data_IF_127160493322
#
_entry.id   IF_127160493322
#
_cell.length_a   1.000
_cell.length_b   1.000
_cell.length_c   1.000
_cell.angle_alpha   90.00
_cell.angle_beta   90.00
_cell.angle_gamma   90.00
#
_symmetry.space_group_name_H-M   'P 1'
#
loop_
_entity.id
_entity.type
_entity.pdbx_description
1 polymer ?
#
# COMPACT_ATOMS: atom_id res chain seq x y z
N UNK A 1 -33.37 4.03 1.63
CA UNK A 1 -33.05 4.59 1.10
C UNK A 1 -33.11 5.83 1.81
N UNK A 2 -34.63 5.83 1.88
CA UNK A 2 -35.44 7.48 2.95
C UNK A 2 -34.60 7.74 3.98
N UNK A 3 -33.97 6.81 5.15
CA UNK A 3 -33.75 7.44 6.50
C UNK A 3 -32.30 7.49 6.23
N UNK A 4 -31.08 6.88 4.75
CA UNK A 4 -29.82 7.18 4.85
C UNK A 4 -30.46 8.82 3.65
N UNK A 5 -30.68 9.28 3.55
CA UNK A 5 -30.93 10.42 2.84
C UNK A 5 -31.05 11.28 4.11
N UNK A 6 -32.10 11.27 4.65
CA UNK A 6 -32.37 11.79 5.83
C UNK A 6 -30.98 12.25 7.26
N UNK A 7 -30.47 11.36 6.76
CA UNK A 7 -29.41 11.52 8.11
C UNK A 7 -27.88 12.17 7.56
N UNK A 8 -28.11 12.62 5.97
CA UNK A 8 -27.07 12.94 5.58
C UNK A 8 -27.43 14.78 5.51
N UNK A 9 -28.79 14.99 5.27
CA UNK A 9 -29.49 16.20 5.85
C UNK A 9 -29.18 16.64 6.77
N UNK A 10 -29.10 15.81 7.45
CA UNK A 10 -28.45 16.34 9.47
C UNK A 10 -27.06 16.26 9.48
N UNK A 11 -26.41 15.63 8.92
CA UNK A 11 -25.15 16.33 9.33
C UNK A 11 -25.23 17.30 9.77
N UNK A 12 -23.76 18.03 10.65
CA UNK A 12 -23.14 19.23 11.04
C UNK A 12 -22.43 19.24 9.83
N UNK A 13 -23.15 20.60 9.02
CA UNK A 13 -22.10 20.63 7.88
C UNK A 13 -20.87 21.45 8.04
N UNK A 14 -20.59 21.81 9.46
CA UNK A 14 -19.55 22.74 9.51
C UNK A 14 -19.05 22.43 10.99
N UNK A 15 -18.41 20.87 10.67
CA UNK A 15 -17.37 20.58 12.03
C UNK A 15 -15.99 21.45 10.97
N UNK A 16 -15.55 22.37 11.15
CA UNK A 16 -14.03 22.94 11.01
C UNK A 16 -13.45 21.63 11.44
N UNK A 17 -12.31 21.80 10.02
CA UNK A 17 -10.97 20.91 10.32
C UNK A 17 -10.13 20.86 11.22
N UNK A 18 -9.98 19.69 12.01
CA UNK A 18 -9.06 20.19 13.30
C UNK A 18 -7.66 20.55 12.88
N UNK A 19 -7.38 21.63 13.84
CA UNK A 19 -6.78 22.80 13.62
C UNK A 19 -4.96 22.42 13.19
N UNK A 20 -4.75 22.22 12.46
CA UNK A 20 -3.25 21.91 11.64
C UNK A 20 -2.14 21.99 12.48
N UNK A 21 -1.59 21.34 13.53
CA UNK A 21 -0.81 21.58 14.59
C UNK A 21 0.86 22.14 13.93
N UNK A 22 1.60 23.10 14.27
CA UNK A 22 2.70 23.48 13.15
C UNK A 22 3.38 22.08 13.17
N UNK A 23 3.48 21.14 14.61
CA UNK A 23 4.02 20.13 13.96
C UNK A 23 3.77 18.88 12.65
N UNK A 24 2.27 18.96 12.77
CA UNK A 24 1.86 18.33 11.47
C UNK A 24 2.28 18.64 10.28
N UNK A 25 2.29 20.14 10.25
CA UNK A 25 2.78 20.94 9.24
C UNK A 25 4.03 20.75 9.03
N UNK A 26 5.06 20.29 10.08
CA UNK A 26 6.93 19.91 10.06
C UNK A 26 6.65 18.28 9.23
N UNK A 27 5.48 17.32 9.76
CA UNK A 27 5.64 16.20 9.07
C UNK A 27 5.35 16.26 7.63
N UNK A 28 4.40 17.22 7.21
CA UNK A 28 3.93 16.98 5.85
C UNK A 28 5.32 17.57 5.30
N UNK A 29 5.52 18.73 5.14
CA UNK A 29 6.86 19.24 4.95
C UNK A 29 7.87 18.42 4.55
N UNK A 30 8.43 18.24 5.79
CA UNK A 30 9.19 16.81 5.51
C UNK A 30 9.16 15.85 4.98
N UNK A 31 8.12 15.08 4.71
CA UNK A 31 7.48 14.07 3.64
C UNK A 31 7.31 14.27 2.50
N UNK A 32 6.53 15.76 2.22
CA UNK A 32 6.88 16.19 1.09
C UNK A 32 8.41 16.45 0.52
N UNK A 33 8.96 16.81 1.33
CA UNK A 33 10.57 16.71 0.65
C UNK A 33 11.26 15.38 0.39
N UNK A 34 10.77 14.02 1.31
CA UNK A 34 11.70 13.48 1.45
C UNK A 34 11.37 12.45 -0.19
N UNK A 35 10.00 12.65 -0.47
CA UNK A 35 9.14 12.20 -1.47
C UNK A 35 9.90 13.26 -3.19
N UNK A 36 9.77 14.42 -2.71
CA UNK A 36 10.49 15.05 -4.07
C UNK A 36 12.07 14.61 -4.17
N UNK A 37 12.56 14.27 -3.21
CA UNK A 37 14.15 14.14 -3.48
C UNK A 37 14.34 12.29 -4.28
N UNK A 38 13.14 11.25 -3.54
CA UNK A 38 13.47 10.91 -4.12
C UNK A 38 12.62 10.09 -5.78
N UNK A 39 12.04 11.00 -5.88
CA UNK A 39 11.14 11.52 -7.10
C UNK A 39 12.39 11.71 -8.39
N UNK A 40 13.59 12.94 -7.66
CA UNK A 40 14.29 13.49 -8.04
C UNK A 40 15.40 12.62 -8.56
N UNK A 41 16.43 12.09 -7.64
CA UNK A 41 17.08 10.39 -7.50
C UNK A 41 16.26 9.24 -8.69
N UNK A 42 14.99 9.02 -8.78
CA UNK A 42 14.46 7.91 -9.53
C UNK A 42 14.58 8.57 -11.05
N UNK A 43 14.21 9.60 -11.08
CA UNK A 43 14.49 10.29 -12.49
C UNK A 43 15.26 10.33 -13.02
N UNK A 44 16.25 10.87 -12.02
CA UNK A 44 17.81 11.01 -12.47
C UNK A 44 18.43 9.43 -12.94
N UNK A 45 18.33 8.58 -12.37
CA UNK A 45 18.24 7.08 -12.60
C UNK A 45 17.76 6.85 -13.61
N UNK A 46 16.64 7.08 -14.14
CA UNK A 46 16.08 6.81 -15.33
C UNK A 46 16.25 7.17 -16.99
N UNK A 47 16.78 8.95 -16.36
CA UNK A 47 17.21 9.29 -17.69
C UNK A 47 18.54 8.85 -17.84
N UNK A 48 19.41 8.73 -17.14
CA UNK A 48 20.95 8.61 -17.38
C UNK A 48 21.13 6.70 -18.15
N UNK A 49 19.99 5.85 -18.04
CA UNK A 49 19.89 4.53 -18.34
C UNK A 49 19.50 4.13 -19.43
N UNK A 50 19.05 5.08 -20.93
CA UNK A 50 18.46 5.21 -21.76
C UNK A 50 16.99 5.38 -21.79
N UNK A 51 16.35 5.75 -20.87
CA UNK A 51 14.68 5.95 -20.61
C UNK A 51 13.47 4.59 -20.71
N UNK A 52 12.81 4.71 -21.27
CA UNK A 52 11.51 3.81 -21.40
C UNK A 52 11.85 2.68 -22.44
N UNK A 53 12.65 3.07 -23.42
CA UNK A 53 12.87 1.93 -24.73
C UNK A 53 14.22 1.37 -24.60
N UNK A 54 14.71 1.49 -23.37
CA UNK A 54 15.93 0.29 -23.31
C UNK A 54 16.46 -0.39 -21.94
N UNK A 55 15.71 -0.06 -21.08
CA UNK A 55 15.52 -1.26 -19.88
C UNK A 55 14.36 -1.13 -18.63
N UNK A 56 13.23 -2.10 -19.52
CA UNK A 56 12.04 -2.37 -18.42
C UNK A 56 12.61 -2.61 -16.90
N UNK A 57 13.50 -2.99 -16.72
CA UNK A 57 13.96 -3.22 -15.52
C UNK A 57 14.31 -2.29 -14.43
N UNK A 58 14.67 -1.04 -14.73
CA UNK A 58 15.03 -0.10 -14.34
C UNK A 58 12.95 0.74 -13.40
N UNK A 59 12.41 0.10 -14.16
CA UNK A 59 11.02 0.27 -13.14
C UNK A 59 11.08 -0.26 -11.98
N UNK A 60 12.03 -1.45 -12.25
CA UNK A 60 11.49 -2.25 -10.78
C UNK A 60 12.11 -1.45 -9.27
N UNK A 61 13.26 -1.29 -9.26
CA UNK A 61 13.51 -0.35 -7.82
C UNK A 61 12.84 0.80 -7.96
N UNK A 62 12.50 1.33 -8.56
CA UNK A 62 12.15 3.12 -8.65
C UNK A 62 10.65 2.49 -8.43
N UNK A 63 9.43 1.27 -8.60
CA UNK A 63 8.44 1.11 -7.79
C UNK A 63 8.73 0.46 -6.85
N UNK A 64 9.83 -0.41 -6.36
CA UNK A 64 9.70 -0.91 -4.87
C UNK A 64 10.28 0.08 -4.07
N UNK A 65 10.96 1.44 -4.37
CA UNK A 65 11.19 2.21 -3.65
C UNK A 65 10.07 2.89 -2.81
N UNK A 66 8.95 3.42 -4.33
CA UNK A 66 7.78 4.15 -4.08
C UNK A 66 7.00 3.45 -3.11
N UNK A 67 7.01 2.01 -3.15
CA UNK A 67 6.26 1.02 -2.40
C UNK A 67 6.95 1.43 -1.06
N UNK A 68 7.75 0.82 -0.64
CA UNK A 68 8.96 0.85 0.81
C UNK A 68 8.65 2.32 1.36
N UNK A 69 8.90 3.17 0.30
CA UNK A 69 8.96 4.48 1.21
C UNK A 69 8.11 5.77 1.55
N UNK A 70 7.04 5.48 0.74
CA UNK A 70 5.91 5.78 0.17
C UNK A 70 4.68 4.94 0.89
N UNK A 71 4.43 4.05 -0.12
CA UNK A 71 2.90 3.37 0.33
C UNK A 71 2.86 2.53 1.63
N UNK A 72 3.64 1.73 1.89
CA UNK A 72 3.67 1.16 3.07
C UNK A 72 3.68 1.39 4.30
N UNK A 73 3.87 3.14 4.13
CA UNK A 73 4.38 3.70 5.69
C UNK A 73 2.71 4.72 5.69
N UNK A 74 2.13 4.70 4.62
CA UNK A 74 0.58 5.14 4.06
C UNK A 74 -0.29 4.03 4.70
N UNK A 75 0.05 2.86 4.35
CA UNK A 75 -0.84 1.71 4.99
C UNK A 75 -0.46 1.52 5.96
N UNK A 76 0.30 1.43 6.94
CA UNK A 76 0.71 1.72 8.05
C UNK A 76 0.06 2.31 8.69
N UNK A 77 -0.07 3.62 8.65
CA UNK A 77 -0.87 5.24 9.38
C UNK A 77 -2.29 4.37 9.38
N UNK A 78 -2.78 3.91 8.12
CA UNK A 78 -4.06 3.59 7.90
C UNK A 78 -4.45 2.71 8.87
N UNK A 79 -3.79 1.22 8.78
CA UNK A 79 -4.08 0.25 10.12
C UNK A 79 -3.86 0.90 11.07
N UNK A 80 -3.16 1.87 11.97
CA UNK A 80 -3.00 2.59 13.65
C UNK A 80 -4.71 3.11 13.65
N UNK A 81 -4.96 3.93 12.65
CA UNK A 81 -6.00 4.64 12.84
C UNK A 81 -7.27 3.34 12.64
N UNK A 82 -7.52 2.63 11.83
CA UNK A 82 -8.86 1.84 12.30
C UNK A 82 -8.45 0.86 13.94
N UNK A 83 -7.26 0.48 14.38
CA UNK A 83 -6.56 -0.23 15.16
C UNK A 83 -7.40 0.93 16.37
N UNK A 84 -7.05 2.04 16.34
CA UNK A 84 -6.92 3.01 17.74
C UNK A 84 -8.68 4.36 16.80
N UNK A 85 -9.49 3.25 17.01
CA UNK A 85 -10.59 4.07 16.70
C UNK A 85 -11.00 5.67 18.00
N UNK A 86 -10.40 5.14 18.94
CA UNK A 86 -10.87 6.73 19.98
C UNK A 86 -9.79 7.69 19.99
N UNK A 87 -9.11 7.42 19.32
CA UNK A 87 -7.87 8.62 18.47
C UNK A 87 -7.81 9.14 17.74
N UNK A 88 -8.96 8.71 16.69
CA UNK A 88 -9.08 8.97 15.50
C UNK A 88 -10.76 9.40 15.48
N UNK A 89 -11.15 11.02 14.77
CA UNK A 89 -12.41 11.54 14.74
C UNK A 89 -13.19 10.84 13.78
N UNK A 90 -12.17 10.32 12.97
CA UNK A 90 -13.21 9.78 11.28
C UNK A 90 -13.87 8.22 11.42
N UNK A 91 -15.12 8.73 11.05
CA UNK A 91 -15.81 7.43 10.68
C UNK A 91 -15.27 6.26 10.34
N UNK A 92 -15.59 5.17 10.70
CA UNK A 92 -15.35 3.82 10.29
C UNK A 92 -15.47 3.34 9.01
N UNK A 93 -15.91 3.81 8.36
CA UNK A 93 -16.32 3.96 6.92
C UNK A 93 -15.36 4.41 6.10
N UNK A 94 -14.77 5.59 6.88
CA UNK A 94 -14.09 6.24 5.97
C UNK A 94 -12.75 6.12 5.97
N UNK A 95 -12.46 5.38 7.62
CA UNK A 95 -11.22 4.85 7.39
C UNK A 95 -11.24 3.78 6.97
N UNK A 96 -11.84 2.51 6.40
CA UNK A 96 -11.79 1.60 5.87
C UNK A 96 -11.78 1.71 4.69
N UNK A 97 -12.05 3.25 4.01
CA UNK A 97 -12.32 3.41 2.76
C UNK A 97 -10.89 3.79 2.37
N UNK A 98 -10.22 4.72 3.63
CA UNK A 98 -8.70 5.48 3.17
C UNK A 98 -7.99 3.77 2.49
N UNK A 99 -7.79 3.31 3.90
CA UNK A 99 -7.02 1.77 4.26
C UNK A 99 -7.21 1.13 2.95
N UNK A 100 -8.33 0.78 2.39
CA UNK A 100 -8.37 0.16 0.85
C UNK A 100 -8.01 1.05 -0.32
N UNK A 101 -7.70 2.02 -0.22
CA UNK A 101 -7.47 3.67 -1.23
C UNK A 101 -5.98 2.80 -1.39
N UNK A 102 -5.23 2.83 0.08
CA UNK A 102 -3.68 2.59 -0.53
C UNK A 102 -3.73 1.44 -0.10
N UNK A 103 -4.02 0.32 0.30
CA UNK A 103 -3.60 -1.36 -0.19
C UNK A 103 -4.52 -0.85 -2.11
N UNK A 104 -4.89 -0.45 -2.62
CA UNK A 104 -4.84 -0.34 -3.83
C UNK A 104 -3.82 0.37 -4.42
N UNK A 105 -2.99 1.48 -4.26
CA UNK A 105 -2.26 1.95 -4.74
C UNK A 105 -0.90 1.22 -4.48
N UNK A 106 -0.56 0.42 -3.15
CA UNK A 106 0.52 -0.52 -3.20
C UNK A 106 0.08 -1.64 -4.12
N UNK A 107 -1.09 -1.88 -4.42
CA UNK A 107 -1.39 -3.76 -5.01
C UNK A 107 -0.80 -2.61 -6.77
N UNK A 108 -1.27 -1.54 -7.54
CA UNK A 108 -0.82 -1.08 -8.03
C UNK A 108 0.50 -1.12 -8.43
N UNK A 109 1.51 -0.81 -7.64
CA UNK A 109 2.70 0.23 -7.76
C UNK A 109 3.39 -1.28 -7.58
N UNK A 110 3.73 -2.18 -6.57
CA UNK A 110 4.21 -3.63 -6.44
C UNK A 110 3.98 -4.13 -7.98
N UNK A 111 2.52 -4.14 -8.78
CA UNK A 111 2.60 -4.66 -9.41
C UNK A 111 3.50 -4.63 -10.84
N UNK A 112 3.26 -3.34 -10.77
CA UNK A 112 3.96 -2.76 -11.93
C UNK A 112 5.62 -2.77 -12.03
N UNK A 113 5.83 -2.81 -10.72
CA UNK A 113 7.57 -3.12 -10.45
C UNK A 113 7.89 -4.85 -10.47
N UNK A 114 6.55 -5.81 -10.33
CA UNK A 114 6.95 -6.85 -10.44
C UNK A 114 7.02 -7.34 -11.74
N UNK A 115 6.62 -6.73 -12.82
CA UNK A 115 5.73 -7.13 -14.31
C UNK A 115 7.21 -6.29 -14.95
N UNK A 116 8.20 -5.66 -14.53
CA UNK A 116 8.97 -4.68 -14.85
C UNK A 116 9.80 -5.91 -15.16
N UNK A 117 10.44 -7.00 -14.00
CA UNK A 117 11.63 -7.50 -14.02
C UNK A 117 11.01 -8.52 -14.79
N UNK A 118 9.64 -9.46 -14.69
CA UNK A 118 8.84 -9.84 -15.15
C UNK A 118 9.15 -10.19 -17.31
N UNK A 119 8.67 -9.24 -16.83
CA UNK A 119 8.75 -8.47 -18.96
C UNK A 119 10.64 -8.34 -18.98
N UNK A 120 11.20 -8.06 -18.70
CA UNK A 120 12.53 -7.99 -18.84
C UNK A 120 13.61 -9.43 -18.92
N UNK A 121 12.80 -10.37 -17.98
CA UNK A 121 13.54 -11.29 -17.85
C UNK A 121 12.95 -12.31 -19.13
N UNK A 122 11.93 -12.28 -19.70
CA UNK A 122 11.34 -12.56 -20.17
C UNK A 122 11.75 -12.34 -21.97
N UNK A 123 11.81 -11.06 -22.36
CA UNK A 123 12.58 -10.50 -23.35
C UNK A 123 13.76 -10.93 -23.29
N UNK A 124 14.47 -11.37 -22.46
CA UNK A 124 15.97 -11.96 -22.49
C UNK A 124 16.39 -13.18 -22.07
N UNK A 125 15.37 -14.10 -22.31
CA UNK A 125 15.22 -15.55 -22.44
C UNK A 125 15.99 -16.12 -21.03
N UNK A 126 15.65 -14.96 -19.67
CA UNK A 126 16.32 -15.48 -18.27
C UNK A 126 15.78 -16.29 -17.24
N UNK A 127 15.83 -17.13 -16.26
CA UNK A 127 15.08 -17.89 -15.80
C UNK A 127 14.35 -17.15 -14.70
N UNK A 128 13.05 -16.74 -14.43
CA UNK A 128 12.46 -16.48 -13.24
C UNK A 128 12.45 -17.17 -12.41
N UNK A 129 12.45 -16.30 -10.75
CA UNK A 129 12.45 -16.71 -9.60
C UNK A 129 13.59 -17.44 -9.47
N UNK A 130 14.58 -17.56 -9.39
CA UNK A 130 16.11 -18.20 -9.34
C UNK A 130 16.83 -17.88 -8.21
N UNK A 131 16.82 -16.61 -8.21
CA UNK A 131 17.12 -16.10 -6.61
C UNK A 131 16.72 -15.66 -5.19
N UNK A 132 17.20 -15.82 -4.26
CA UNK A 132 16.33 -15.64 -3.31
C UNK A 132 15.67 -14.20 -2.89
N UNK A 133 16.17 -13.22 -3.72
CA UNK A 133 15.42 -11.78 -3.84
C UNK A 133 14.48 -12.52 -4.98
N UNK A 134 14.16 -13.05 -5.89
CA UNK A 134 13.34 -13.29 -6.32
C UNK A 134 12.14 -14.34 -6.30
N UNK A 135 12.45 -15.32 -5.55
CA UNK A 135 11.54 -15.77 -4.52
C UNK A 135 10.68 -15.62 -3.58
N UNK A 136 11.62 -14.67 -2.60
CA UNK A 136 10.66 -13.74 -1.83
C UNK A 136 9.88 -12.43 -2.38
N UNK A 137 10.29 -11.84 -3.16
CA UNK A 137 9.50 -11.29 -4.16
C UNK A 137 7.76 -11.72 -4.69
N UNK A 138 8.04 -13.17 -5.06
CA UNK A 138 7.14 -14.05 -5.61
C UNK A 138 6.17 -13.86 -4.80
N UNK A 139 6.91 -14.51 -2.90
CA UNK A 139 6.11 -14.96 -1.72
C UNK A 139 5.31 -14.08 -1.28
N UNK A 140 6.30 -12.74 -1.43
CA UNK A 140 5.65 -11.23 -1.24
C UNK A 140 4.07 -10.60 -1.76
N UNK A 141 4.33 -11.19 -3.38
CA UNK A 141 3.02 -11.15 -4.45
C UNK A 141 1.71 -12.09 -3.97
N UNK A 142 2.31 -13.21 -3.48
CA UNK A 142 1.21 -14.20 -3.24
C UNK A 142 0.65 -13.50 -2.04
N UNK A 143 1.28 -13.22 -0.77
CA UNK A 143 0.76 -12.82 0.39
C UNK A 143 -0.02 -11.47 0.10
N UNK A 144 0.47 -10.67 -0.55
CA UNK A 144 -0.54 -9.66 -1.19
C UNK A 144 -1.46 -9.87 -1.51
N UNK A 145 -1.74 -10.46 -2.90
CA UNK A 145 -2.91 -10.96 -3.50
C UNK A 145 -3.75 -11.20 -2.36
N UNK A 146 -3.59 -13.13 -1.61
CA UNK A 146 -4.36 -13.01 -0.46
C UNK A 146 -4.78 -12.01 0.62
N UNK A 147 -4.14 -11.02 0.61
CA UNK A 147 -4.67 -9.93 1.96
C UNK A 147 -5.57 -9.50 1.05
N UNK A 148 -5.57 -8.51 0.16
CA UNK A 148 -6.52 -8.01 -0.25
C UNK A 148 -7.62 -8.89 -0.57
N UNK A 149 -7.74 -10.37 -0.73
CA UNK A 149 -8.53 -11.28 -1.36
C UNK A 149 -9.61 -11.12 0.27
N UNK A 150 -8.74 -11.51 1.41
CA UNK A 150 -9.09 -11.54 2.73
C UNK A 150 -10.16 -10.38 3.13
N UNK A 151 -9.60 -9.00 2.97
CA UNK A 151 -9.72 -7.42 2.79
C UNK A 151 -10.92 -7.44 2.40
N UNK A 152 -11.27 -7.76 0.75
CA UNK A 152 -12.38 -8.19 -0.40
C UNK A 152 -13.62 -8.40 0.85
N UNK A 153 -13.45 -9.64 1.04
CA UNK A 153 -13.75 -10.89 2.14
C UNK A 153 -14.31 -10.29 3.22
N UNK A 154 -13.93 -9.59 4.06
CA UNK A 154 -14.24 -8.88 5.44
C UNK A 154 -15.34 -7.75 4.81
N UNK A 155 -15.42 -7.10 3.86
CA UNK A 155 -15.82 -5.94 3.53
C UNK A 155 -17.20 -6.07 2.61
N UNK A 156 -17.04 -6.80 1.58
CA UNK A 156 -18.41 -7.43 1.00
C UNK A 156 -19.08 -8.86 1.14
N UNK A 157 -18.43 -9.55 1.50
CA UNK A 157 -19.32 -10.70 1.66
C UNK A 157 -19.30 -11.26 3.29
N UNK A 158 -18.20 -10.75 3.95
CA UNK A 158 -18.74 -11.74 5.65
C UNK A 158 -19.50 -10.62 6.33
N UNK A 159 -20.13 -10.63 6.45
CA UNK A 159 -21.68 -9.67 7.26
C UNK A 159 -20.97 -9.48 8.53
N UNK A 160 -21.61 -8.55 9.14
CA UNK A 160 -20.60 -7.85 10.57
C UNK A 160 -21.01 -8.92 11.48
N UNK A 161 -22.17 -9.65 11.77
CA UNK A 161 -22.73 -10.34 12.74
C UNK A 161 -22.42 -12.17 12.65
N UNK A 162 -21.40 -12.67 11.36
CA UNK A 162 -21.18 -13.61 11.16
C UNK A 162 -20.10 -14.58 12.01
N UNK A 163 -20.16 -15.68 13.11
CA UNK A 163 -19.62 -15.82 13.30
C UNK A 163 -17.55 -16.03 13.24
N UNK A 164 -17.85 -16.50 11.56
CA UNK A 164 -16.66 -16.35 10.94
C UNK A 164 -15.37 -15.26 10.76
N UNK A 165 -16.16 -14.23 11.28
CA UNK A 165 -15.56 -13.20 10.89
C UNK A 165 -14.50 -12.51 11.51
N UNK A 166 -14.45 -13.08 12.67
CA UNK A 166 -13.35 -12.73 13.55
C UNK A 166 -11.75 -13.63 13.23
N UNK A 167 -12.03 -15.32 12.52
CA UNK A 167 -11.64 -15.85 11.91
C UNK A 167 -10.80 -15.38 10.79
N UNK A 168 -11.33 -14.90 10.64
CA UNK A 168 -11.30 -14.54 8.83
C UNK A 168 -10.24 -13.04 8.79
N UNK A 169 -10.94 -11.90 9.99
CA UNK A 169 -10.15 -10.93 10.43
C UNK A 169 -8.70 -11.39 11.05
N UNK A 170 -8.50 -12.16 11.94
CA UNK A 170 -7.03 -12.72 12.43
C UNK A 170 -6.34 -13.60 11.27
N UNK A 171 -6.67 -13.85 10.19
CA UNK A 171 -6.06 -14.38 9.05
C UNK A 171 -5.55 -13.72 8.15
N UNK A 172 -5.96 -12.34 8.01
CA UNK A 172 -6.10 -10.71 6.71
C UNK A 172 -5.08 -10.53 8.39
N UNK A 173 -4.73 -10.23 9.75
CA UNK A 173 -3.60 -9.64 10.07
C UNK A 173 -2.45 -10.53 9.89
N UNK A 174 -2.40 -11.81 10.02
CA UNK A 174 -1.17 -12.39 9.70
C UNK A 174 -0.80 -12.55 8.26
N UNK A 175 -1.49 -12.58 7.54
CA UNK A 175 -1.03 -12.21 6.16
C UNK A 175 -0.58 -10.94 5.86
N UNK A 176 -1.17 -10.13 6.43
CA UNK A 176 -0.54 -8.21 6.89
C UNK A 176 0.66 -8.17 7.17
N UNK A 177 0.91 -9.07 8.31
CA UNK A 177 2.03 -9.09 8.76
C UNK A 177 3.44 -10.02 8.06
N UNK A 178 3.08 -10.80 7.60
CA UNK A 178 3.79 -11.92 6.07
C UNK A 178 4.28 -10.85 5.26
N UNK A 179 3.16 -10.20 4.63
CA UNK A 179 3.67 -9.24 4.05
C UNK A 179 4.46 -8.16 3.82
N UNK A 180 4.37 -7.65 4.95
CA UNK A 180 5.37 -6.35 5.39
C UNK A 180 6.34 -6.72 6.09
N UNK A 181 6.83 -8.02 6.38
CA UNK A 181 8.28 -9.18 6.71
C UNK A 181 8.52 -9.11 5.69
N UNK A 182 7.82 -9.68 4.68
CA UNK A 182 8.63 -9.85 3.42
C UNK A 182 9.02 -9.28 2.69
N UNK A 183 7.91 -7.65 2.51
CA UNK A 183 8.79 -6.50 1.79
C UNK A 183 9.73 -6.18 2.75
N UNK A 184 9.96 -5.95 3.80
CA UNK A 184 11.66 -5.25 4.75
C UNK A 184 12.70 -6.49 4.35
N UNK A 185 12.37 -7.76 4.14
CA UNK A 185 13.58 -8.58 4.06
C UNK A 185 13.68 -8.50 1.86
N UNK A 186 12.57 -8.31 1.17
CA UNK A 186 13.35 -7.98 0.15
C UNK A 186 13.95 -6.79 0.22
N UNK A 187 13.94 -5.41 0.53
CA UNK A 187 14.24 -4.36 0.96
C UNK A 187 15.73 -4.25 0.98
N UNK A 188 16.33 -4.92 1.83
CA UNK A 188 17.12 -5.11 3.15
C UNK A 188 18.12 -6.13 2.05
N UNK A 189 17.83 -7.14 1.71
CA UNK A 189 18.46 -8.42 1.41
C UNK A 189 18.89 -8.53 -0.08
N UNK A 190 19.06 -7.01 -0.86
CA UNK A 190 19.34 -7.25 -2.41
C UNK A 190 20.87 -7.70 -2.45
N UNK A 191 21.01 -9.05 -3.12
CA UNK A 191 20.95 -9.05 -5.26
C UNK A 191 19.96 -10.01 -4.97
#
# INVERSE_FOLDING_TARGET
MSEMRARLENMPKDIPPPPVTSKDMIHRIRSVMAYLVICYVAVGLFIQNGGVSSNAFQFHPIFMCIVMLVVVPAVLQTIVALQNPKKNPLPKEERVLRHQMAVFFLQVAFAVGFWAVFYHKRANGAAHFTTPHGMMGLLCAVLLSVEVTLGALLRYIIGERSPSRQKIKQLHQYFSMGTIGTCLLCFLGGP
#
